data_IF_867866198668
#
_entry.id   IF_867866198668
#
_cell.length_a   1.000
_cell.length_b   1.000
_cell.length_c   1.000
_cell.angle_alpha   90.00
_cell.angle_beta   90.00
_cell.angle_gamma   90.00
#
_symmetry.space_group_name_H-M   'P 1'
#
loop_
_entity.id
_entity.type
_entity.pdbx_description
1 polymer ?
#
# COMPACT_ATOMS: atom_id res chain seq x y z
N UNK A 1 4.04 13.77 11.12
CA UNK A 1 3.28 13.52 9.38
C UNK A 1 2.20 13.99 9.32
N UNK A 2 1.60 14.58 8.47
CA UNK A 2 0.41 15.44 8.23
C UNK A 2 0.01 14.98 7.38
N UNK A 3 -0.55 13.75 6.65
CA UNK A 3 -0.95 13.07 5.67
C UNK A 3 -1.19 11.73 5.33
N UNK A 4 -0.10 10.92 6.19
CA UNK A 4 -0.01 9.69 6.12
C UNK A 4 -0.09 8.77 7.89
N UNK A 5 -0.38 7.74 7.55
CA UNK A 5 0.09 6.70 8.73
C UNK A 5 1.28 5.85 8.43
N UNK A 6 2.35 5.92 8.86
CA UNK A 6 3.49 5.47 8.88
C UNK A 6 3.74 4.45 9.81
N UNK A 7 2.58 4.20 10.48
CA UNK A 7 2.39 3.20 11.36
C UNK A 7 2.23 1.89 10.49
N UNK A 8 1.22 1.92 9.51
CA UNK A 8 1.02 1.38 8.44
C UNK A 8 1.95 0.16 8.04
N UNK A 9 2.75 1.66 7.39
CA UNK A 9 3.90 1.39 6.41
C UNK A 9 4.70 0.36 7.13
N UNK A 10 5.59 0.61 8.21
CA UNK A 10 6.39 0.13 9.39
C UNK A 10 6.00 -1.75 9.64
N UNK A 11 4.72 -1.59 10.25
CA UNK A 11 4.23 -2.67 10.46
C UNK A 11 3.97 -3.49 9.14
N UNK A 12 3.47 -2.81 8.00
CA UNK A 12 3.83 -4.31 6.83
C UNK A 12 5.36 -4.40 6.73
N UNK A 13 6.52 -3.63 6.93
CA UNK A 13 8.11 -4.12 7.41
C UNK A 13 8.38 -5.30 8.07
N UNK A 14 7.11 -5.22 9.07
CA UNK A 14 7.09 -5.75 10.11
C UNK A 14 6.25 -7.64 10.05
N UNK A 15 5.73 -7.37 8.77
CA UNK A 15 4.47 -8.67 8.52
C UNK A 15 5.39 -9.26 7.06
N UNK A 16 6.26 -8.44 6.20
CA UNK A 16 7.04 -9.08 5.26
C UNK A 16 8.36 -9.68 5.96
N UNK A 17 8.67 -9.32 6.67
CA UNK A 17 10.26 -9.80 8.08
C UNK A 17 9.67 -11.52 8.52
N UNK A 18 8.72 -11.59 8.75
CA UNK A 18 7.95 -12.21 9.36
C UNK A 18 7.50 -13.84 8.18
N UNK A 19 6.71 -12.81 7.25
CA UNK A 19 6.05 -13.69 6.24
C UNK A 19 6.99 -14.46 5.60
N UNK A 20 8.43 -13.87 5.00
CA UNK A 20 9.52 -14.35 4.88
C UNK A 20 10.16 -15.75 5.21
N UNK A 21 9.99 -15.76 6.78
CA UNK A 21 10.50 -17.24 7.33
C UNK A 21 9.76 -17.89 7.35
N UNK A 22 8.36 -17.88 7.18
CA UNK A 22 7.48 -18.60 7.71
C UNK A 22 7.41 -19.56 5.53
N UNK A 23 6.58 -18.54 5.06
CA UNK A 23 7.34 -18.82 3.41
C UNK A 23 8.51 -18.35 2.80
N UNK A 24 9.12 -19.80 2.67
CA UNK A 24 10.79 -19.36 1.83
C UNK A 24 10.33 -18.90 0.40
N UNK A 25 9.45 -19.06 -0.35
CA UNK A 25 8.93 -18.42 -1.45
C UNK A 25 8.04 -17.23 -1.96
N UNK A 26 7.58 -16.39 -0.26
CA UNK A 26 7.86 -15.01 -0.37
C UNK A 26 8.33 -14.02 -1.11
N UNK A 27 9.39 -14.05 -0.33
CA UNK A 27 10.56 -13.00 -0.51
C UNK A 27 11.01 -13.54 -2.32
N UNK A 28 11.31 -14.50 -3.12
CA UNK A 28 11.13 -14.33 -4.19
C UNK A 28 9.98 -14.38 -5.37
N UNK A 29 9.11 -14.45 -4.96
CA UNK A 29 7.74 -14.20 -5.79
C UNK A 29 7.76 -12.00 -5.48
N UNK A 30 7.80 -11.94 -3.92
CA UNK A 30 7.91 -10.58 -3.88
C UNK A 30 8.61 -9.90 -5.06
N UNK A 31 10.09 -10.59 -4.99
CA UNK A 31 11.12 -9.88 -6.08
C UNK A 31 11.03 -9.94 -7.56
N UNK A 32 10.43 -11.06 -7.88
CA UNK A 32 9.79 -10.95 -9.39
C UNK A 32 8.77 -10.06 -9.73
N UNK A 33 7.28 -10.12 -8.76
CA UNK A 33 6.40 -8.95 -9.16
C UNK A 33 7.11 -7.53 -9.12
N UNK A 34 7.87 -7.02 -8.45
CA UNK A 34 8.62 -5.98 -8.40
C UNK A 34 9.11 -5.87 -9.39
N UNK A 35 10.51 -6.58 -10.10
CA UNK A 35 10.90 -6.41 -11.49
C UNK A 35 9.65 -6.03 -12.49
N UNK A 36 9.12 -7.28 -12.70
CA UNK A 36 7.87 -7.14 -13.62
C UNK A 36 6.79 -5.73 -13.66
N UNK A 37 6.70 -5.27 -12.32
CA UNK A 37 6.34 -3.97 -12.38
C UNK A 37 7.02 -2.94 -12.42
N UNK A 38 8.33 -3.02 -12.70
CA UNK A 38 9.23 -1.72 -12.75
C UNK A 38 9.32 -2.25 -14.39
N UNK A 39 9.51 -2.90 -15.07
CA UNK A 39 9.72 -3.45 -16.54
C UNK A 39 8.07 -2.94 -17.51
N UNK A 40 6.94 -2.77 -16.58
CA UNK A 40 6.05 -1.75 -17.36
C UNK A 40 5.83 -0.49 -16.97
N UNK A 41 6.98 0.12 -16.41
CA UNK A 41 6.97 1.88 -15.92
C UNK A 41 6.27 2.00 -14.56
N UNK A 42 5.48 0.74 -14.05
CA UNK A 42 5.30 0.96 -12.89
C UNK A 42 6.03 1.47 -11.14
N UNK A 43 5.15 2.56 -10.91
CA UNK A 43 5.86 3.00 -9.39
C UNK A 43 6.94 4.01 -9.78
N UNK A 44 7.11 4.45 -11.23
CA UNK A 44 8.32 5.40 -11.51
C UNK A 44 8.17 6.67 -11.02
N UNK A 45 9.37 7.44 -10.19
CA UNK A 45 9.48 8.23 -9.37
C UNK A 45 8.90 8.18 -8.21
N UNK A 46 8.16 7.40 -7.67
CA UNK A 46 8.26 7.25 -6.18
C UNK A 46 8.49 6.20 -5.36
N UNK A 47 8.47 6.39 -4.02
CA UNK A 47 9.70 5.40 -3.07
C UNK A 47 8.96 4.10 -3.31
N UNK A 48 7.82 3.70 -3.05
CA UNK A 48 7.48 1.95 -4.24
C UNK A 48 8.72 1.72 -4.66
N UNK A 49 8.83 2.40 -5.99
CA UNK A 49 9.68 2.11 -6.94
C UNK A 49 11.25 2.14 -6.38
N UNK A 50 11.74 1.92 -5.04
CA UNK A 50 12.63 2.22 -4.59
C UNK A 50 13.72 0.80 -4.54
N UNK A 51 12.40 0.29 -4.14
CA UNK A 51 12.85 -1.51 -3.78
C UNK A 51 11.92 -2.34 -3.32
N UNK A 52 11.98 -3.75 -3.02
CA UNK A 52 11.04 -4.74 -3.14
C UNK A 52 10.27 -4.84 -1.60
N UNK A 53 10.73 -4.22 -0.71
CA UNK A 53 10.51 -3.83 0.39
C UNK A 53 9.63 -2.90 0.34
N UNK A 54 9.81 -1.59 -0.19
CA UNK A 54 9.16 -0.04 -0.30
C UNK A 54 7.80 -0.33 -1.12
N UNK A 55 7.79 -0.94 -2.17
CA UNK A 55 7.45 -1.72 -3.10
C UNK A 55 5.78 -2.11 -2.23
N UNK A 56 6.08 -3.25 -1.29
CA UNK A 56 5.38 -4.04 -0.23
C UNK A 56 4.80 -3.14 0.65
N UNK A 57 5.85 -2.29 1.20
CA UNK A 57 5.16 -2.12 2.37
C UNK A 57 4.23 -0.22 1.86
N UNK A 58 4.03 0.49 0.53
CA UNK A 58 3.45 1.46 -0.17
C UNK A 58 2.33 0.76 -0.79
N UNK A 59 2.15 -0.60 -0.85
CA UNK A 59 1.54 -1.41 -1.53
C UNK A 59 0.41 -1.49 -0.53
N UNK A 60 0.47 -2.14 0.82
CA UNK A 60 0.29 -2.41 1.98
C UNK A 60 -0.72 -0.62 2.44
N UNK A 61 0.23 0.11 2.52
CA UNK A 61 -0.49 1.51 2.89
C UNK A 61 -1.41 1.48 1.68
N UNK A 62 -1.84 1.21 0.51
CA UNK A 62 -2.77 1.65 -1.01
C UNK A 62 -3.64 1.10 -0.18
N UNK A 63 -3.54 -0.46 -0.13
CA UNK A 63 -4.20 -1.49 0.21
C UNK A 63 -5.48 -1.34 1.30
N UNK A 64 -5.24 -0.64 2.46
CA UNK A 64 -5.69 0.07 3.83
C UNK A 64 -6.27 1.96 3.65
N UNK A 65 -6.34 2.29 2.36
CA UNK A 65 -6.14 3.63 1.91
C UNK A 65 -5.63 4.91 2.96
N UNK A 66 -4.31 4.25 3.41
CA UNK A 66 -3.59 5.14 3.72
C UNK A 66 -2.71 5.48 3.62
N UNK A 67 -2.36 5.35 2.65
CA UNK A 67 -1.14 6.05 1.35
C UNK A 67 -1.71 7.30 1.22
N UNK A 68 -0.60 8.18 0.94
CA UNK A 68 -0.62 9.64 0.84
C UNK A 68 -1.02 9.67 -1.43
N UNK A 69 -1.35 10.67 -1.54
CA UNK A 69 -1.55 10.78 -3.37
C UNK A 69 -1.01 12.14 -3.05
N UNK A 70 -0.25 11.72 -4.50
CA UNK A 70 1.14 12.83 -5.14
C UNK A 70 0.11 14.18 -4.86
N UNK A 71 0.67 15.45 -4.30
CA UNK A 71 0.01 16.74 -4.82
C UNK A 71 0.42 17.22 -5.95
N UNK A 72 0.82 16.46 -7.19
CA UNK A 72 1.01 17.09 -8.42
C UNK A 72 0.17 16.43 -9.13
N UNK A 73 0.11 16.80 -10.59
CA UNK A 73 -0.07 16.06 -11.82
C UNK A 73 0.98 14.78 -12.12
N UNK A 74 0.72 13.73 -11.65
CA UNK A 74 1.92 12.51 -11.78
C UNK A 74 2.39 12.33 -10.83
N UNK A 75 3.73 11.55 -10.89
CA UNK A 75 4.11 11.29 -9.39
C UNK A 75 5.21 12.46 -8.95
N UNK A 76 5.26 12.51 -7.82
CA UNK A 76 5.90 13.31 -6.91
C UNK A 76 7.47 13.38 -6.20
N UNK A 77 8.09 12.44 -6.75
CA UNK A 77 9.15 11.74 -6.16
C UNK A 77 8.65 10.90 -5.25
N UNK A 78 7.69 10.73 -4.38
CA UNK A 78 7.38 9.99 -3.12
C UNK A 78 6.27 9.05 -3.40
N UNK A 79 4.94 9.90 -3.80
CA UNK A 79 3.80 9.54 -3.80
C UNK A 79 3.49 9.57 -5.67
N UNK A 80 2.73 8.82 -6.00
CA UNK A 80 1.85 8.85 -7.11
C UNK A 80 0.08 8.90 -7.36
N UNK A 81 -0.75 9.01 -7.84
CA UNK A 81 -2.31 8.48 -7.97
C UNK A 81 -2.88 7.72 -7.02
N UNK A 82 -1.93 6.43 -7.05
CA UNK A 82 -2.48 5.05 -6.22
C UNK A 82 -2.17 5.41 -4.73
N UNK A 83 -3.61 5.61 -4.41
CA UNK A 83 -3.77 6.04 -2.89
C UNK A 83 -4.65 5.22 -1.92
N UNK A 84 -5.73 4.71 -2.84
CA UNK A 84 -6.71 3.33 -2.48
C UNK A 84 -6.60 1.83 -2.70
N UNK A 85 -7.55 0.75 -1.92
CA UNK A 85 -7.31 -0.11 -2.65
C UNK A 85 -7.85 -0.37 -3.86
N UNK A 86 -8.97 0.19 -4.09
CA UNK A 86 -9.20 0.02 -5.16
C UNK A 86 -8.26 0.70 -6.89
N UNK A 87 -7.46 2.01 -6.85
CA UNK A 87 -7.08 1.86 -7.24
C UNK A 87 -5.35 0.95 -7.80
N UNK A 88 -4.87 0.63 -6.42
CA UNK A 88 -4.16 -0.71 -6.22
C UNK A 88 -4.24 -1.71 -7.41
N UNK A 89 -5.60 -2.30 -7.13
CA UNK A 89 -6.13 -3.31 -7.66
C UNK A 89 -6.24 -2.87 -9.55
N UNK A 90 -6.59 -1.56 -9.99
CA UNK A 90 -6.36 -1.35 -11.08
C UNK A 90 -5.35 -1.46 -12.11
N UNK A 91 -4.21 -0.82 -10.74
CA UNK A 91 -2.75 -0.36 -11.43
C UNK A 91 -1.70 -1.31 -11.44
N UNK A 92 -1.85 -2.11 -10.00
CA UNK A 92 -1.20 -3.45 -9.94
C UNK A 92 -1.84 -4.38 -9.25
N UNK A 93 -2.57 -4.87 -10.21
CA UNK A 93 -3.10 -6.06 -9.76
C UNK A 93 -1.87 -7.77 -9.20
N UNK A 94 -1.14 -7.54 -9.81
CA UNK A 94 -0.19 -8.46 -9.20
C UNK A 94 0.54 -8.04 -7.49
N UNK A 95 0.66 -7.26 -7.29
CA UNK A 95 0.89 -6.48 -6.31
C UNK A 95 -0.47 -6.69 -5.28
N UNK A 96 -1.67 -5.95 -5.40
CA UNK A 96 -2.88 -6.38 -4.71
C UNK A 96 -2.90 -7.87 -4.40
N UNK A 97 -2.75 -8.75 -5.29
CA UNK A 97 -2.85 -9.98 -4.92
C UNK A 97 -2.35 -10.83 -3.98
N UNK A 98 -0.78 -10.62 -4.39
CA UNK A 98 -0.38 -10.76 -3.05
C UNK A 98 -0.34 -10.43 -1.84
N UNK A 99 -0.52 -9.30 -1.84
CA UNK A 99 -1.38 -8.15 -0.29
C UNK A 99 -2.85 -9.03 -0.15
N UNK A 100 -3.38 -9.25 -1.17
CA UNK A 100 -5.19 -9.82 0.06
C UNK A 100 -4.87 -11.42 -0.24
N UNK A 101 -3.68 -12.12 -0.73
CA UNK A 101 -3.71 -13.51 0.04
C UNK A 101 -2.80 -13.39 1.17
N UNK A 102 -1.70 -12.43 1.63
CA UNK A 102 -1.17 -12.63 2.78
C UNK A 102 -1.71 -12.40 4.08
N UNK A 103 -2.65 -10.90 3.88
CA UNK A 103 -3.36 -10.51 4.99
C UNK A 103 -4.68 -11.28 5.21
N UNK A 104 -4.88 -11.83 4.47
CA UNK A 104 -6.18 -12.64 4.16
C UNK A 104 -7.16 -11.82 3.72
N UNK A 105 -8.16 -11.84 2.88
CA UNK A 105 -9.14 -11.00 2.20
C UNK A 105 -9.72 -9.95 3.23
N UNK A 106 -10.20 -8.97 3.32
CA UNK A 106 -10.68 -8.16 4.46
C UNK A 106 -11.28 -6.93 4.31
N UNK A 107 -12.73 -6.76 4.44
CA UNK A 107 -13.72 -5.28 3.85
C UNK A 107 -12.94 -4.42 5.27
N UNK A 108 -12.31 -4.68 6.15
CA UNK A 108 -11.63 -3.45 6.71
C UNK A 108 -10.96 -2.35 6.29
N UNK A 109 -11.26 -1.18 6.48
CA UNK A 109 -10.48 0.25 5.98
C UNK A 109 -9.76 0.87 7.27
N UNK A 110 -8.67 1.44 7.12
CA UNK A 110 -8.29 2.74 7.96
C UNK A 110 -9.34 3.69 8.21
N UNK A 111 -10.15 3.82 8.82
CA UNK A 111 -10.83 5.46 8.91
C UNK A 111 -9.55 6.76 10.03
N UNK A 112 -9.87 7.57 9.02
CA UNK A 112 -8.46 8.33 10.34
C UNK A 112 -9.68 9.51 11.42
N UNK A 113 -8.96 9.09 12.54
CA UNK A 113 -9.48 9.81 13.56
C UNK A 113 -10.30 10.91 13.47
N UNK A 114 -10.11 11.94 12.34
CA UNK A 114 -11.02 13.11 12.06
C UNK A 114 -11.97 13.13 11.19
N UNK A 115 -11.80 11.95 10.43
CA UNK A 115 -13.39 11.14 9.66
C UNK A 115 -13.92 10.20 10.60
N UNK A 116 -13.61 10.02 11.43
CA UNK A 116 -14.33 9.09 12.83
C UNK A 116 -15.68 10.24 13.93
N UNK A 117 -14.94 11.51 13.88
CA UNK A 117 -15.76 12.15 14.36
C UNK A 117 -16.90 12.64 13.57
N UNK A 118 -16.89 13.18 12.52
CA UNK A 118 -17.88 13.56 11.59
C UNK A 118 -18.91 12.02 11.54
N UNK A 119 -18.54 11.04 11.55
CA UNK A 119 -19.71 9.83 11.53
C UNK A 119 -20.55 10.44 12.87
N UNK A 120 -19.76 10.32 14.10
CA UNK A 120 -20.35 10.28 15.09
C UNK A 120 -22.00 11.44 15.44
N UNK A 121 -21.64 12.82 14.46
CA UNK A 121 -22.37 13.90 14.46
C UNK A 121 -23.15 13.32 13.75
N UNK A 122 -23.24 12.73 12.50
CA UNK A 122 -23.92 12.62 11.85
C UNK A 122 -25.47 11.51 12.49
N UNK A 123 -24.76 10.69 12.99
CA UNK A 123 -25.78 9.51 13.70
C UNK A 123 -26.72 10.09 14.69
N UNK A 124 -26.27 11.27 15.45
CA UNK A 124 -27.12 11.99 16.62
C UNK A 124 -28.19 13.46 16.13
N UNK A 125 -28.42 12.99 15.00
CA UNK A 125 -29.22 13.92 13.97
C UNK A 125 -30.38 13.68 13.46
#
# INVERSE_FOLDING_TARGET
>A
YRGENIFIHEFAHSIHSNVRRLEPEFQQTLDRLYRQARAKGLWERTYAGTNAAEYWAEGVQSYFDCNQKSRRQGPDGVHNHVNTREKLREYDPDLYDLIDRTLGSMDWRYTRYIDRQTKTQEKDQ
#
